data_IF_433222979228
#
_entry.id   IF_433222979228
#
_cell.length_a   1.000
_cell.length_b   1.000
_cell.length_c   1.000
_cell.angle_alpha   90.00
_cell.angle_beta   90.00
_cell.angle_gamma   90.00
#
_symmetry.space_group_name_H-M   'P 1'
#
loop_
_entity.id
_entity.type
_entity.pdbx_description
1 polymer ?
#
# COMPACT_ATOMS: atom_id res chain seq x y z
N UNK A 1 -0.72 -3.96 6.17
CA UNK A 1 0.06 -4.01 5.37
C UNK A 1 1.05 -2.79 5.70
N UNK A 2 0.63 -1.59 5.34
CA UNK A 2 1.88 -0.53 5.22
C UNK A 2 2.50 -0.28 6.76
N UNK A 3 1.70 -0.49 7.71
CA UNK A 3 2.17 -0.32 8.86
C UNK A 3 3.16 -1.35 9.30
N UNK A 4 2.92 -2.63 9.33
CA UNK A 4 3.57 -3.71 9.70
C UNK A 4 5.08 -3.62 9.06
N UNK A 5 5.17 -3.24 7.52
CA UNK A 5 6.46 -2.70 6.91
C UNK A 5 7.23 -1.91 7.44
N UNK A 6 6.24 -0.33 8.01
CA UNK A 6 6.91 0.31 8.05
C UNK A 6 7.68 0.41 10.00
N UNK A 7 7.14 -0.55 10.71
CA UNK A 7 8.18 -1.22 11.94
C UNK A 7 8.83 -2.28 11.36
N UNK A 8 9.21 -2.55 10.48
CA UNK A 8 10.62 -3.45 9.87
C UNK A 8 10.35 -4.95 10.17
N UNK A 9 8.66 -5.23 10.16
CA UNK A 9 8.43 -6.42 10.67
C UNK A 9 8.96 -7.93 10.11
N UNK A 10 9.35 -8.74 10.73
CA UNK A 10 9.73 -10.60 10.14
C UNK A 10 9.07 -10.91 9.48
N UNK A 11 7.75 -10.29 9.34
CA UNK A 11 6.81 -11.07 8.70
C UNK A 11 6.64 -11.00 6.98
N UNK A 12 7.57 -9.94 6.61
CA UNK A 12 7.63 -9.32 5.69
C UNK A 12 8.84 -9.58 5.10
N UNK A 13 10.06 -10.42 5.20
CA UNK A 13 11.27 -10.22 5.27
C UNK A 13 11.70 -10.90 4.37
N UNK A 14 10.54 -11.85 3.50
CA UNK A 14 10.65 -12.36 2.46
C UNK A 14 10.09 -11.22 0.84
N UNK A 15 9.03 -10.47 1.43
CA UNK A 15 7.93 -9.76 1.12
C UNK A 15 9.12 -8.55 0.15
N UNK A 16 10.13 -8.02 1.11
CA UNK A 16 10.85 -6.79 0.51
C UNK A 16 11.57 -6.61 -0.63
N UNK A 17 11.47 -6.24 -1.92
CA UNK A 17 12.32 -5.71 -2.80
C UNK A 17 13.95 -6.15 -2.60
N UNK A 18 14.18 -6.72 -2.19
CA UNK A 18 16.09 -6.57 -1.16
C UNK A 18 16.58 -7.08 -2.80
N UNK A 19 17.62 -6.50 -3.70
CA UNK A 19 18.86 -6.70 -4.50
C UNK A 19 19.82 -7.66 -3.88
N UNK A 20 19.52 -8.30 -3.04
CA UNK A 20 20.66 -9.28 -2.79
C UNK A 20 22.45 -9.23 -3.24
N UNK A 21 22.74 -9.09 -4.21
CA UNK A 21 23.55 -8.95 -4.77
C UNK A 21 24.30 -7.19 -4.59
N UNK A 22 23.40 -5.93 -4.42
CA UNK A 22 23.71 -5.01 -4.03
C UNK A 22 24.21 -4.74 -2.63
N UNK A 23 22.96 -6.04 -2.05
CA UNK A 23 23.21 -5.46 -0.71
C UNK A 23 24.91 -6.46 0.36
N UNK A 24 25.34 -7.53 -0.21
CA UNK A 24 26.37 -8.34 0.05
C UNK A 24 27.58 -7.50 -0.75
N UNK A 25 27.12 -6.55 -2.00
CA UNK A 25 28.63 -5.22 -2.16
C UNK A 25 28.55 -4.45 -1.04
N UNK A 26 27.60 -3.56 -0.46
CA UNK A 26 27.52 -3.27 0.77
C UNK A 26 27.78 -3.64 2.27
N UNK A 27 28.33 -4.91 2.47
CA UNK A 27 28.69 -5.57 3.39
C UNK A 27 27.94 -5.73 4.47
N UNK A 28 26.52 -5.89 3.81
CA UNK A 28 25.16 -6.40 4.58
C UNK A 28 24.56 -5.06 5.67
N UNK A 29 24.47 -4.09 5.14
CA UNK A 29 24.77 -3.00 5.78
C UNK A 29 22.96 -2.85 6.27
N UNK A 30 22.70 -2.86 7.14
CA UNK A 30 21.20 -3.02 7.71
C UNK A 30 20.34 -1.90 6.93
N UNK A 31 20.69 -0.62 6.84
CA UNK A 31 20.38 0.58 6.33
C UNK A 31 19.34 0.52 4.71
N UNK A 32 20.14 -0.49 4.19
CA UNK A 32 19.45 -1.01 2.86
C UNK A 32 18.32 -1.87 3.49
N UNK A 33 18.14 -2.57 3.78
CA UNK A 33 16.96 -3.52 4.33
C UNK A 33 15.77 -2.82 4.93
N UNK A 34 16.00 -1.69 5.83
CA UNK A 34 15.25 -0.76 6.56
C UNK A 34 14.43 0.11 5.18
N UNK A 35 15.54 0.62 3.98
CA UNK A 35 14.96 1.65 3.32
C UNK A 35 14.09 0.71 2.18
N UNK A 36 14.39 -0.51 2.12
CA UNK A 36 13.31 -1.65 1.34
C UNK A 36 11.70 -1.48 2.29
N UNK A 37 11.87 -1.75 3.77
CA UNK A 37 10.87 -1.95 3.97
C UNK A 37 10.41 -0.27 4.38
N UNK A 38 10.44 0.86 4.17
CA UNK A 38 9.94 1.99 3.97
C UNK A 38 8.89 2.06 2.52
N UNK A 39 9.70 1.62 1.58
CA UNK A 39 9.50 1.76 0.21
C UNK A 39 8.29 1.00 0.08
N UNK A 40 8.27 -0.43 0.74
CA UNK A 40 6.88 -0.88 0.61
C UNK A 40 5.78 -0.38 1.32
N UNK A 41 6.21 -0.26 2.45
CA UNK A 41 5.15 0.51 3.06
C UNK A 41 4.48 1.89 2.50
N UNK A 42 5.20 2.69 2.20
CA UNK A 42 4.79 4.10 1.42
C UNK A 42 4.13 3.56 -0.29
N UNK A 43 4.43 2.73 -0.91
CA UNK A 43 3.51 2.16 -2.03
C UNK A 43 2.14 1.37 -1.21
N UNK A 44 2.07 0.59 0.02
CA UNK A 44 1.22 0.31 0.49
C UNK A 44 -0.19 1.42 0.91
N UNK A 45 0.78 2.63 1.47
CA UNK A 45 -0.64 3.54 2.02
C UNK A 45 -0.72 4.46 0.87
N UNK A 46 0.22 4.69 -0.17
CA UNK A 46 -0.79 5.16 -1.80
C UNK A 46 -1.71 4.79 -2.40
N UNK A 47 -1.41 2.92 -2.17
CA UNK A 47 -2.33 2.17 -2.66
C UNK A 47 -4.04 2.25 -1.59
N UNK A 48 -3.71 2.32 -0.66
CA UNK A 48 -4.82 2.91 0.50
C UNK A 48 -5.40 3.91 -0.18
N UNK A 49 -4.78 4.65 -0.36
CA UNK A 49 -4.98 6.28 -0.37
C UNK A 49 -6.15 6.55 -1.93
N UNK A 50 -5.60 5.49 -2.50
CA UNK A 50 -6.28 5.51 -3.70
C UNK A 50 -7.64 4.46 -3.96
N UNK A 51 -7.90 3.48 -2.94
CA UNK A 51 -8.67 2.81 -2.68
C UNK A 51 -9.72 3.50 -1.86
N UNK A 52 -9.79 4.34 -0.89
CA UNK A 52 -10.81 5.53 -0.59
C UNK A 52 -11.03 6.43 -1.19
N UNK A 53 -10.16 6.93 -2.33
CA UNK A 53 -10.69 7.72 -3.17
C UNK A 53 -11.93 7.19 -4.00
N UNK A 54 -11.56 5.66 -4.33
CA UNK A 54 -12.40 5.05 -5.33
C UNK A 54 -14.13 4.59 -4.34
N UNK A 55 -13.57 4.55 -2.68
CA UNK A 55 -14.74 4.00 -2.29
C UNK A 55 -15.52 5.38 -2.01
N UNK A 56 -15.34 6.64 -2.09
CA UNK A 56 -16.28 7.80 -2.11
C UNK A 56 -16.52 7.59 -3.37
N UNK A 57 -16.13 8.13 -4.11
CA UNK A 57 -16.42 7.86 -5.42
C UNK A 57 -17.40 7.02 -5.86
N UNK A 58 -17.62 5.50 -5.67
CA UNK A 58 -18.31 4.84 -5.61
C UNK A 58 -19.72 5.09 -5.18
N UNK A 59 -19.67 5.17 -3.83
CA UNK A 59 -20.59 5.65 -3.00
C UNK A 59 -21.43 7.08 -3.10
N UNK A 60 -20.60 7.69 -3.83
CA UNK A 60 -21.51 9.00 -4.41
C UNK A 60 -22.26 8.72 -5.64
N UNK A 61 -21.80 7.79 -6.19
CA UNK A 61 -21.99 7.36 -7.67
C UNK A 61 -23.22 6.34 -6.95
N UNK A 62 -23.26 5.53 -6.49
CA UNK A 62 -24.27 4.41 -5.29
C UNK A 62 -25.36 5.48 -4.89
N UNK A 63 -25.12 6.70 -4.47
CA UNK A 63 -26.56 7.14 -3.55
C UNK A 63 -27.53 7.72 -5.10
N UNK A 64 -26.51 8.46 -6.11
CA UNK A 64 -26.91 8.98 -6.98
C UNK A 64 -28.18 7.97 -7.78
N UNK A 65 -27.79 7.21 -7.90
CA UNK A 65 -28.35 5.76 -8.59
C UNK A 65 -29.20 5.46 -8.06
N UNK A 66 -29.43 5.60 -6.67
CA UNK A 66 -30.77 4.77 -5.78
C UNK A 66 -31.71 5.94 -6.05
N UNK A 67 -31.46 7.42 -6.12
CA UNK A 67 -32.61 8.55 -6.36
C UNK A 67 -32.98 8.43 -7.84
N UNK A 68 -32.37 8.67 -8.42
CA UNK A 68 -32.55 7.96 -9.98
C UNK A 68 -33.90 6.79 -10.16
N UNK A 69 -33.76 6.20 -9.29
CA UNK A 69 -34.30 4.68 -9.79
C UNK A 69 -35.94 4.87 -9.18
N UNK A 70 -35.42 5.62 -7.74
CA UNK A 70 -36.81 5.79 -7.04
C UNK A 70 -37.30 7.00 -8.23
N UNK A 71 -37.61 7.96 -8.94
CA UNK A 71 -37.70 8.66 -9.45
C UNK A 71 -38.50 8.29 -10.55
N UNK A 72 -37.97 7.12 -11.05
CA UNK A 72 -38.57 5.95 -12.56
C UNK A 72 -39.58 5.23 -12.43
N UNK A 73 -40.01 5.03 -11.20
CA UNK A 73 -41.17 4.22 -10.58
C UNK A 73 -41.90 5.00 -10.06
#
# INVERSE_FOLDING_TARGET
MGVFARVNSVAFSEDIPLNETAWAASGYAPLHVEEAYVMVSNNCFIAAGIYVVLLIFSGVQYYFNKRANYLAH
#
